data_IF_065640156159
#
_entry.id   IF_065640156159
#
_cell.length_a   1.000
_cell.length_b   1.000
_cell.length_c   1.000
_cell.angle_alpha   90.00
_cell.angle_beta   90.00
_cell.angle_gamma   90.00
#
_symmetry.space_group_name_H-M   'P 1'
#
loop_
_entity.id
_entity.type
_entity.pdbx_description
1 polymer ?
#
# COMPACT_ATOMS: atom_id res chain seq x y z
N UNK A 1 -6.17 -23.80 -21.81
CA UNK A 1 -5.56 -23.61 -20.34
C UNK A 1 -4.98 -22.36 -20.16
N UNK A 2 -4.75 -21.57 -19.05
CA UNK A 2 -4.27 -20.36 -18.71
C UNK A 2 -2.57 -20.89 -18.46
N UNK A 3 -1.91 -20.51 -18.76
CA UNK A 3 0.02 -20.80 -18.30
C UNK A 3 -0.04 -21.77 -17.27
N UNK A 4 -0.66 -20.99 -16.15
CA UNK A 4 -0.15 -21.52 -15.02
C UNK A 4 -0.92 -22.87 -14.92
N UNK A 5 -1.81 -23.52 -15.47
CA UNK A 5 -2.60 -24.50 -15.66
C UNK A 5 -1.83 -25.81 -16.10
N UNK A 6 -0.66 -25.66 -16.95
CA UNK A 6 0.31 -25.84 -17.65
C UNK A 6 1.78 -26.32 -16.84
N UNK A 7 2.39 -27.42 -16.62
CA UNK A 7 3.30 -27.38 -16.22
C UNK A 7 4.36 -28.73 -17.23
N UNK A 8 5.70 -28.39 -17.02
CA UNK A 8 6.72 -29.26 -17.91
C UNK A 8 7.94 -29.33 -17.36
N UNK A 9 8.59 -29.57 -17.98
CA UNK A 9 10.12 -29.50 -18.00
C UNK A 9 10.79 -28.26 -18.59
N UNK A 10 11.42 -27.49 -18.15
CA UNK A 10 11.68 -26.28 -18.90
C UNK A 10 12.61 -26.63 -19.89
N UNK A 11 12.56 -25.63 -20.56
CA UNK A 11 13.51 -25.60 -22.14
C UNK A 11 14.56 -25.37 -21.95
N UNK A 12 15.41 -24.57 -21.06
CA UNK A 12 16.65 -24.05 -20.83
C UNK A 12 17.38 -24.88 -19.79
N UNK A 13 16.61 -24.47 -18.80
CA UNK A 13 17.90 -25.70 -17.58
C UNK A 13 17.16 -26.99 -17.22
N UNK A 14 16.00 -27.32 -17.85
CA UNK A 14 16.20 -28.56 -17.77
C UNK A 14 15.10 -28.55 -16.37
N UNK A 15 14.91 -28.12 -15.31
CA UNK A 15 14.14 -28.54 -14.36
C UNK A 15 12.82 -28.80 -14.57
N UNK A 16 12.11 -29.77 -13.89
CA UNK A 16 11.15 -30.60 -13.82
C UNK A 16 10.07 -29.63 -13.31
N UNK A 17 8.68 -29.75 -13.38
CA UNK A 17 7.78 -29.20 -12.41
C UNK A 17 7.41 -27.60 -12.86
N UNK A 18 8.20 -26.94 -14.37
CA UNK A 18 7.75 -25.71 -14.19
C UNK A 18 6.30 -25.34 -14.71
N UNK A 19 5.59 -24.07 -14.74
CA UNK A 19 4.77 -23.49 -14.88
C UNK A 19 5.25 -23.09 -16.37
N UNK A 20 4.15 -22.92 -17.41
CA UNK A 20 3.97 -22.41 -18.47
C UNK A 20 4.56 -21.05 -19.36
N UNK A 21 4.71 -20.20 -17.69
CA UNK A 21 5.23 -18.87 -18.35
C UNK A 21 6.67 -18.83 -17.94
N UNK A 22 6.98 -19.48 -17.09
CA UNK A 22 8.18 -19.02 -16.46
C UNK A 22 8.89 -20.20 -15.86
N UNK A 23 10.59 -20.18 -15.97
CA UNK A 23 10.74 -20.84 -15.08
C UNK A 23 11.42 -20.15 -13.37
N UNK A 24 10.99 -21.00 -12.73
CA UNK A 24 11.24 -20.71 -11.27
C UNK A 24 12.63 -20.74 -11.00
N UNK A 25 13.62 -21.60 -11.54
CA UNK A 25 14.60 -21.71 -11.22
C UNK A 25 15.79 -21.30 -11.90
N UNK A 26 15.58 -21.00 -13.27
CA UNK A 26 16.39 -20.12 -13.79
C UNK A 26 15.78 -18.57 -14.28
N UNK A 27 14.46 -18.52 -14.21
CA UNK A 27 13.83 -17.14 -14.24
C UNK A 27 13.77 -17.02 -15.78
N UNK A 28 14.21 -17.90 -16.38
CA UNK A 28 13.65 -17.62 -18.30
C UNK A 28 11.75 -17.48 -18.39
N UNK A 29 11.66 -17.04 -19.41
CA UNK A 29 10.03 -16.82 -19.59
C UNK A 29 10.27 -17.68 -21.14
N UNK A 30 9.16 -18.19 -21.22
CA UNK A 30 9.02 -19.32 -22.56
C UNK A 30 7.36 -19.70 -22.85
N UNK A 31 7.42 -19.91 -23.90
CA UNK A 31 5.29 -20.03 -23.98
C UNK A 31 4.96 -21.69 -23.40
N UNK A 32 4.19 -22.04 -22.91
CA UNK A 32 3.60 -23.32 -22.57
C UNK A 32 4.17 -23.91 -23.94
N UNK A 33 3.76 -24.09 -25.19
CA UNK A 33 4.34 -24.63 -26.09
C UNK A 33 6.11 -25.39 -26.03
N UNK A 34 6.53 -24.27 -25.47
CA UNK A 34 8.21 -24.81 -25.63
C UNK A 34 8.76 -25.65 -24.60
N UNK A 35 7.30 -26.20 -23.69
CA UNK A 35 7.82 -26.64 -22.09
C UNK A 35 8.17 -27.96 -23.04
N UNK A 36 8.90 -28.77 -22.21
CA UNK A 36 9.23 -30.58 -22.71
C UNK A 36 8.11 -31.58 -21.71
N UNK A 37 7.39 -32.37 -22.56
CA UNK A 37 6.52 -32.94 -21.85
C UNK A 37 5.67 -32.26 -20.90
N UNK A 38 4.73 -31.22 -21.86
CA UNK A 38 3.71 -30.71 -21.05
C UNK A 38 2.48 -31.04 -20.27
N UNK A 39 2.05 -30.95 -19.20
CA UNK A 39 0.85 -31.65 -19.31
C UNK A 39 -0.11 -30.44 -18.22
N UNK A 40 -1.06 -30.73 -18.09
CA UNK A 40 -2.19 -29.94 -17.64
C UNK A 40 -2.32 -30.54 -15.93
N UNK A 41 -2.24 -29.26 -15.20
CA UNK A 41 -2.11 -29.65 -13.68
C UNK A 41 -3.53 -30.10 -13.29
N UNK A 42 -4.59 -29.86 -13.97
CA UNK A 42 -5.85 -30.29 -13.87
C UNK A 42 -6.23 -31.30 -13.64
N UNK A 43 -5.63 -32.03 -15.40
CA UNK A 43 -5.83 -33.46 -15.74
C UNK A 43 -5.11 -34.55 -15.74
N UNK A 44 -3.68 -33.95 -15.90
CA UNK A 44 -2.40 -34.58 -16.05
C UNK A 44 -2.30 -35.11 -17.81
N UNK A 45 -3.49 -34.84 -18.10
CA UNK A 45 -3.33 -35.05 -19.87
C UNK A 45 -2.58 -33.73 -20.73
N UNK A 46 -1.84 -34.16 -21.44
CA UNK A 46 -1.01 -33.80 -22.69
C UNK A 46 -2.01 -32.72 -23.11
N UNK A 47 -1.05 -31.37 -23.54
CA UNK A 47 -1.82 -30.02 -23.90
C UNK A 47 -1.95 -30.35 -25.46
N UNK A 48 -2.71 -30.07 -26.06
CA UNK A 48 -3.13 -29.98 -27.44
C UNK A 48 -3.42 -28.35 -27.87
N UNK A 49 -2.25 -28.13 -28.61
CA UNK A 49 -3.06 -26.58 -29.78
C UNK A 49 -3.76 -26.47 -30.03
N UNK A 50 -4.97 -25.10 -29.64
CA UNK A 50 -5.96 -25.28 -30.22
C UNK A 50 -6.03 -23.62 -30.99
N UNK A 51 -6.40 -23.15 -32.01
CA UNK A 51 -6.93 -21.95 -32.31
C UNK A 51 -8.40 -21.56 -31.68
N UNK A 52 -8.29 -20.09 -31.10
CA UNK A 52 -8.97 -19.54 -30.47
C UNK A 52 -9.31 -18.57 -30.83
N UNK A 53 -10.79 -17.84 -31.43
CA UNK A 53 -11.05 -16.08 -31.47
C UNK A 53 -10.86 -15.43 -30.30
N UNK A 54 -10.22 -14.32 -29.97
CA UNK A 54 -10.08 -13.48 -28.97
C UNK A 54 -10.37 -11.86 -28.86
N UNK A 55 -10.57 -11.36 -28.25
CA UNK A 55 -11.00 -10.07 -28.36
C UNK A 55 -9.78 -9.28 -27.61
N UNK A 56 -9.32 -8.50 -28.58
CA UNK A 56 -8.27 -7.31 -27.81
C UNK A 56 -8.16 -5.97 -27.54
N UNK A 57 -8.20 -5.58 -26.83
CA UNK A 57 -8.52 -4.23 -26.64
C UNK A 57 -7.11 -3.47 -26.44
N UNK A 58 -7.56 -2.20 -27.86
CA UNK A 58 -6.97 -1.69 -28.48
C UNK A 58 -5.79 -0.44 -27.83
N UNK A 59 -4.95 -1.02 -26.96
CA UNK A 59 -3.61 -0.18 -26.19
C UNK A 59 -3.19 1.24 -26.35
N UNK A 60 -2.39 0.45 -28.01
CA UNK A 60 -2.00 1.35 -28.86
C UNK A 60 -2.69 3.14 -29.32
N UNK A 61 -4.14 2.61 -29.11
CA UNK A 61 -4.92 4.23 -29.43
C UNK A 61 -4.72 4.86 -28.49
N UNK A 62 -4.94 4.64 -27.39
CA UNK A 62 -4.66 5.26 -26.34
C UNK A 62 -2.76 6.04 -26.09
N UNK A 63 -2.01 5.41 -27.01
CA UNK A 63 -0.60 6.01 -26.40
C UNK A 63 -0.01 7.88 -26.34
N UNK A 64 -1.47 8.26 -27.27
CA UNK A 64 -1.01 9.75 -26.94
C UNK A 64 -1.05 10.21 -25.66
N UNK A 65 -2.51 10.08 -25.23
CA UNK A 65 -2.81 9.87 -23.72
C UNK A 65 -1.91 9.91 -22.37
N UNK A 66 -1.55 8.47 -23.07
CA UNK A 66 -0.91 7.54 -21.45
C UNK A 66 0.30 8.20 -21.38
N UNK A 67 1.03 8.72 -22.91
CA UNK A 67 2.13 9.70 -22.75
C UNK A 67 1.89 10.95 -21.66
N UNK A 68 0.84 11.97 -22.06
CA UNK A 68 0.64 12.69 -22.09
C UNK A 68 0.51 12.52 -20.00
N UNK A 69 -0.13 11.45 -20.05
CA UNK A 69 -0.98 11.60 -18.39
C UNK A 69 0.39 10.74 -17.69
N UNK A 70 0.96 10.13 -17.74
CA UNK A 70 2.18 9.30 -17.48
C UNK A 70 3.46 10.43 -17.08
N UNK A 71 3.55 11.74 -17.70
CA UNK A 71 4.60 12.50 -17.26
C UNK A 71 3.71 13.55 -16.45
N UNK A 72 2.13 13.97 -16.53
CA UNK A 72 1.84 15.10 -15.58
C UNK A 72 2.15 15.54 -14.41
N UNK A 73 2.75 14.05 -14.16
CA UNK A 73 3.01 14.22 -12.20
C UNK A 73 2.15 12.93 -11.23
N UNK A 74 1.39 12.30 -12.50
CA UNK A 74 0.42 11.45 -11.63
C UNK A 74 1.20 10.17 -11.32
N UNK A 75 2.05 9.71 -12.22
CA UNK A 75 3.45 8.95 -11.19
C UNK A 75 4.46 9.25 -10.60
N UNK A 76 5.11 8.06 -9.63
CA UNK A 76 6.43 8.29 -9.30
C UNK A 76 7.41 8.41 -10.32
N UNK A 77 8.43 8.95 -10.14
CA UNK A 77 9.34 9.03 -11.47
C UNK A 77 10.18 8.10 -11.89
N UNK A 78 10.37 6.77 -10.96
CA UNK A 78 10.44 5.47 -11.66
C UNK A 78 9.59 4.91 -12.39
N UNK A 79 8.56 4.80 -11.99
CA UNK A 79 7.21 4.22 -12.60
C UNK A 79 6.96 5.08 -14.05
N UNK A 80 7.17 6.78 -14.32
CA UNK A 80 7.10 7.30 -15.06
C UNK A 80 8.40 6.62 -16.42
N UNK A 81 9.51 6.50 -16.07
CA UNK A 81 10.30 6.39 -16.27
C UNK A 81 10.17 4.60 -17.11
N UNK A 82 9.49 3.98 -16.44
CA UNK A 82 9.77 2.72 -16.90
C UNK A 82 8.45 2.28 -18.34
N UNK A 83 7.31 3.30 -17.90
CA UNK A 83 6.40 3.29 -19.30
C UNK A 83 6.64 4.17 -20.02
N UNK A 84 8.02 4.75 -20.23
CA UNK A 84 8.61 4.98 -21.29
C UNK A 84 9.02 4.06 -22.17
N UNK A 85 9.85 3.12 -21.21
CA UNK A 85 10.18 1.78 -21.92
C UNK A 85 9.14 1.23 -22.61
N UNK A 86 8.26 0.92 -22.22
CA UNK A 86 6.98 0.70 -22.78
C UNK A 86 6.59 1.23 -24.16
N UNK A 87 6.22 2.77 -23.99
CA UNK A 87 6.43 3.46 -25.28
C UNK A 87 7.50 3.52 -25.96
N UNK A 88 8.71 3.18 -26.02
CA UNK A 88 9.78 3.06 -26.64
C UNK A 88 9.59 1.68 -27.40
N UNK A 89 9.15 0.36 -26.81
CA UNK A 89 9.12 -0.95 -27.53
C UNK A 89 7.73 -0.82 -28.13
N UNK A 90 7.23 0.05 -28.09
CA UNK A 90 5.60 0.26 -29.15
C UNK A 90 4.45 -0.42 -27.89
N UNK A 91 3.55 0.40 -27.72
CA UNK A 91 2.36 -0.64 -26.83
C UNK A 91 1.68 -1.49 -27.89
N UNK A 92 1.11 -2.67 -27.48
CA UNK A 92 0.78 -3.69 -27.91
C UNK A 92 -0.69 -4.12 -27.63
N UNK A 93 -1.50 -4.42 -28.37
CA UNK A 93 -2.95 -4.48 -28.14
C UNK A 93 -3.26 -5.98 -26.95
N UNK A 94 -4.04 -5.73 -26.08
CA UNK A 94 -4.41 -6.74 -24.96
C UNK A 94 -5.43 -7.77 -25.15
N UNK A 95 -5.13 -9.11 -24.67
CA UNK A 95 -6.10 -9.94 -24.86
C UNK A 95 -7.01 -9.92 -23.79
N UNK A 96 -8.18 -9.62 -23.95
CA UNK A 96 -8.80 -9.28 -22.63
C UNK A 96 -9.99 -10.65 -22.38
N UNK A 97 -9.63 -11.38 -23.38
CA UNK A 97 -10.71 -12.63 -23.03
C UNK A 97 -10.32 -14.12 -22.84
N UNK A 98 -10.95 -14.88 -22.33
CA UNK A 98 -10.14 -16.21 -22.12
C UNK A 98 -11.53 -17.04 -22.14
N UNK A 99 -11.28 -18.04 -22.40
CA UNK A 99 -12.07 -19.71 -23.27
C UNK A 99 -12.54 -20.05 -21.79
N UNK A 100 -13.43 -20.73 -22.01
CA UNK A 100 -14.13 -22.22 -20.94
C UNK A 100 -13.62 -23.03 -20.76
N UNK A 101 -13.59 -23.51 -19.62
CA UNK A 101 -13.41 -23.04 -17.78
C UNK A 101 -12.62 -21.87 -18.14
N UNK A 102 -13.21 -21.05 -17.63
CA UNK A 102 -12.33 -19.75 -17.12
C UNK A 102 -13.19 -18.93 -15.36
N UNK A 103 -13.27 -19.16 -14.49
CA UNK A 103 -13.98 -17.80 -13.37
C UNK A 103 -14.14 -16.71 -13.73
N UNK A 104 -14.98 -15.90 -14.06
CA UNK A 104 -15.29 -14.75 -14.10
C UNK A 104 -16.15 -14.25 -14.82
N UNK A 105 -16.82 -13.08 -15.67
CA UNK A 105 -17.79 -12.48 -16.10
C UNK A 105 -17.65 -12.78 -17.96
N UNK A 106 -18.83 -13.29 -18.10
CA UNK A 106 -19.40 -13.54 -19.90
C UNK A 106 -19.19 -12.39 -20.37
N UNK A 107 -18.71 -12.50 -21.85
CA UNK A 107 -18.79 -11.42 -22.69
C UNK A 107 -19.68 -10.89 -23.20
N UNK A 108 -20.32 -10.29 -22.89
CA UNK A 108 -21.68 -9.93 -23.84
C UNK A 108 -22.13 -10.45 -25.25
N UNK A 109 -22.47 -11.36 -25.68
CA UNK A 109 -22.62 -11.49 -26.89
C UNK A 109 -21.55 -12.27 -27.56
N UNK A 110 -20.96 -13.14 -26.61
CA UNK A 110 -19.71 -14.25 -26.89
C UNK A 110 -19.43 -15.24 -25.84
N UNK A 111 -20.72 -16.22 -26.37
CA UNK A 111 -21.06 -17.91 -26.04
C UNK A 111 -19.82 -18.01 -24.99
N UNK A 112 -19.21 -18.32 -24.02
CA UNK A 112 -18.20 -19.33 -23.64
C UNK A 112 -17.00 -18.59 -23.79
N UNK A 113 -16.88 -17.27 -23.70
CA UNK A 113 -15.72 -16.31 -23.21
C UNK A 113 -16.09 -15.55 -22.23
N UNK A 114 -14.94 -15.42 -21.71
CA UNK A 114 -15.14 -14.28 -20.34
C UNK A 114 -14.16 -13.30 -20.27
N UNK A 115 -14.30 -12.34 -19.64
CA UNK A 115 -13.08 -11.16 -19.30
C UNK A 115 -12.62 -11.63 -19.09
N UNK A 116 -10.92 -11.25 -18.90
CA UNK A 116 -9.84 -11.27 -18.29
C UNK A 116 -10.23 -10.48 -16.91
N UNK A 117 -9.20 -11.21 -16.19
CA UNK A 117 -9.84 -10.50 -14.61
C UNK A 117 -9.19 -9.23 -14.60
N UNK A 118 -8.05 -8.38 -15.35
CA UNK A 118 -7.30 -7.30 -15.05
C UNK A 118 -7.85 -6.38 -15.53
N UNK A 119 -9.47 -6.85 -16.83
CA UNK A 119 -9.75 -6.25 -17.28
C UNK A 119 -11.03 -5.39 -16.06
N UNK A 120 -11.52 -6.88 -15.46
CA UNK A 120 -13.14 -5.97 -14.40
C UNK A 120 -12.55 -6.13 -13.03
N UNK A 121 -11.34 -6.64 -12.64
CA UNK A 121 -10.81 -6.28 -11.24
C UNK A 121 -10.59 -4.61 -11.13
N UNK A 122 -10.18 -3.95 -11.70
CA UNK A 122 -9.90 -2.45 -11.57
C UNK A 122 -11.78 -1.82 -11.18
N UNK A 123 -12.68 -1.90 -12.16
CA UNK A 123 -13.81 -1.97 -12.08
C UNK A 123 -14.77 -2.00 -10.98
N UNK A 124 -13.94 -3.11 -10.11
CA UNK A 124 -14.67 -3.32 -8.49
C UNK A 124 -13.82 -2.23 -7.79
N UNK A 125 -13.11 -1.01 -7.97
CA UNK A 125 -13.18 0.03 -6.93
C UNK A 125 -14.65 1.01 -7.54
N UNK A 126 -14.93 0.95 -8.75
CA UNK A 126 -16.14 1.88 -8.97
C UNK A 126 -17.42 1.27 -8.28
N UNK A 127 -17.48 0.08 -8.64
CA UNK A 127 -18.14 -0.74 -8.16
C UNK A 127 -18.75 -0.30 -6.62
N UNK A 128 -18.08 -1.23 -6.39
CA UNK A 128 -17.41 -0.38 -4.19
C UNK A 128 -17.93 0.90 -3.99
N UNK A 129 -17.19 1.46 -4.71
CA UNK A 129 -17.63 2.85 -4.57
C UNK A 129 -19.21 3.60 -4.99
N UNK A 130 -19.83 2.84 -5.73
CA UNK A 130 -21.15 3.34 -6.03
C UNK A 130 -22.01 2.65 -5.52
N UNK A 131 -21.73 1.49 -4.85
CA UNK A 131 -22.72 0.36 -3.59
C UNK A 131 -22.11 1.49 -2.16
N UNK A 132 -21.38 1.92 -1.87
CA UNK A 132 -21.70 3.22 -0.82
C UNK A 132 -22.58 4.73 -1.31
N UNK A 133 -22.28 5.09 -2.25
CA UNK A 133 -22.90 6.20 -3.38
C UNK A 133 -24.77 5.46 -2.93
N UNK A 134 -24.75 4.78 -3.15
CA UNK A 134 -26.40 3.99 -3.73
C UNK A 134 -26.95 4.10 -1.60
N UNK A 135 -25.82 3.81 -0.92
CA UNK A 135 -26.41 3.69 0.68
C UNK A 135 -26.43 4.66 1.04
N UNK A 136 -25.71 5.69 0.84
CA UNK A 136 -25.45 7.20 1.66
C UNK A 136 -26.11 8.09 0.86
N UNK A 137 -26.40 7.81 -0.05
CA UNK A 137 -26.78 8.95 -1.04
C UNK A 137 -26.27 10.19 -1.83
N UNK A 138 -24.70 9.77 -1.98
CA UNK A 138 -23.75 10.16 -2.47
C UNK A 138 -23.91 10.22 -4.03
N UNK A 139 -23.67 11.35 -4.90
CA UNK A 139 -23.63 11.37 -6.02
C UNK A 139 -22.22 10.70 -6.99
N UNK A 140 -22.34 9.78 -7.48
CA UNK A 140 -20.74 9.08 -8.30
C UNK A 140 -20.47 9.47 -8.59
N UNK A 141 -21.13 10.35 -9.42
CA UNK A 141 -20.22 11.19 -10.87
C UNK A 141 -19.72 12.63 -10.19
N UNK A 142 -20.00 12.95 -8.87
CA UNK A 142 -18.95 14.35 -8.30
C UNK A 142 -17.64 13.47 -8.13
N UNK A 143 -17.36 11.93 -8.10
CA UNK A 143 -16.19 11.59 -7.65
C UNK A 143 -15.61 10.98 -9.11
N UNK A 144 -16.35 9.87 -10.02
CA UNK A 144 -16.00 9.50 -10.81
C UNK A 144 -15.95 9.89 -12.36
N UNK A 145 -17.16 11.19 -11.79
CA UNK A 145 -17.37 11.57 -13.36
C UNK A 145 -15.97 12.40 -14.24
N UNK A 146 -16.38 12.23 -15.73
CA UNK A 146 -14.84 13.24 -16.68
C UNK A 146 -14.55 14.16 -15.59
N UNK A 147 -15.31 15.36 -15.43
CA UNK A 147 -14.95 16.39 -15.17
C UNK A 147 -14.90 16.89 -13.67
N UNK A 148 -15.13 15.59 -13.31
CA UNK A 148 -14.59 15.63 -11.04
C UNK A 148 -13.58 16.29 -10.84
N UNK A 149 -13.65 16.70 -9.73
CA UNK A 149 -12.25 17.96 -8.52
C UNK A 149 -12.27 17.38 -7.66
N UNK A 150 -12.58 16.29 -7.42
CA UNK A 150 -12.29 15.15 -6.13
C UNK A 150 -11.05 14.61 -6.82
N UNK A 151 -9.77 14.14 -5.75
CA UNK A 151 -8.99 13.49 -5.99
C UNK A 151 -8.52 12.21 -5.90
N UNK A 152 -8.71 11.29 -6.56
CA UNK A 152 -8.58 9.61 -6.53
C UNK A 152 -6.84 9.03 -6.68
N UNK A 153 -6.96 8.36 -5.51
CA UNK A 153 -5.46 8.08 -5.22
C UNK A 153 -5.27 6.43 -5.30
N UNK A 154 -4.54 5.92 -6.08
CA UNK A 154 -4.22 4.32 -5.98
C UNK A 154 -3.02 3.93 -5.47
N UNK A 155 -2.99 3.22 -4.08
CA UNK A 155 -1.92 2.30 -3.53
C UNK A 155 -1.89 0.94 -3.83
N UNK A 156 -0.75 0.74 -4.92
CA UNK A 156 -0.85 -0.32 -5.11
C UNK A 156 1.02 -1.17 -5.21
N UNK A 157 0.75 -2.41 -5.01
CA UNK A 157 1.77 -3.10 -5.30
C UNK A 157 3.07 -2.83 -6.84
N UNK A 158 3.94 -2.94 -6.78
CA UNK A 158 4.90 -2.73 -7.90
C UNK A 158 4.70 -3.91 -9.10
N UNK A 159 4.05 -4.95 -8.65
CA UNK A 159 3.53 -6.15 -9.61
C UNK A 159 1.95 -5.73 -10.18
N UNK A 160 1.54 -4.71 -9.93
CA UNK A 160 0.60 -3.90 -10.51
C UNK A 160 0.42 -3.16 -11.42
N UNK A 161 1.74 -2.47 -11.60
CA UNK A 161 1.70 -0.83 -11.77
C UNK A 161 1.59 -0.82 -13.35
N UNK A 162 1.86 -2.04 -14.16
CA UNK A 162 1.46 -2.33 -15.54
C UNK A 162 -0.03 -2.23 -15.98
N UNK A 163 -0.86 -2.78 -15.22
CA UNK A 163 -2.21 -2.50 -15.12
C UNK A 163 -2.92 -1.34 -14.64
N UNK A 164 -2.38 -0.41 -13.71
CA UNK A 164 -2.79 0.81 -13.59
C UNK A 164 -2.28 1.91 -13.64
N UNK A 165 -1.16 1.82 -14.83
CA UNK A 165 -0.42 2.93 -15.11
C UNK A 165 -0.47 2.97 -16.51
N UNK A 166 -0.98 2.27 -17.51
CA UNK A 166 -1.78 2.09 -18.85
C UNK A 166 -2.95 1.62 -18.67
N UNK A 167 -3.39 0.80 -18.79
CA UNK A 167 -4.97 -0.62 -18.87
C UNK A 167 -6.41 0.44 -18.10
N UNK A 168 -5.61 0.50 -16.92
CA UNK A 168 -6.70 1.56 -16.10
C UNK A 168 -7.02 2.85 -16.99
N UNK A 169 -6.10 3.59 -16.72
CA UNK A 169 -5.96 4.89 -17.25
C UNK A 169 -6.39 4.87 -19.05
N UNK A 170 -6.08 4.44 -19.59
CA UNK A 170 -6.77 3.77 -20.91
C UNK A 170 -8.29 3.65 -20.75
N UNK A 171 -8.84 2.45 -20.05
CA UNK A 171 -10.03 2.20 -19.63
C UNK A 171 -11.04 3.26 -19.30
N UNK A 172 -10.49 4.28 -18.45
CA UNK A 172 -11.15 5.21 -18.08
C UNK A 172 -11.37 6.21 -18.84
N UNK A 173 -10.51 6.47 -19.89
CA UNK A 173 -10.74 7.53 -21.05
C UNK A 173 -11.97 7.03 -21.87
N UNK A 174 -11.52 5.56 -22.43
CA UNK A 174 -12.22 5.00 -23.33
C UNK A 174 -13.94 5.02 -22.82
N UNK A 175 -14.09 5.17 -21.74
CA UNK A 175 -15.28 5.52 -20.85
C UNK A 175 -16.08 6.54 -20.34
N UNK A 176 -15.30 7.58 -20.49
CA UNK A 176 -16.07 9.25 -19.85
C UNK A 176 -15.37 9.40 -18.75
N UNK A 177 -14.68 8.47 -18.01
CA UNK A 177 -14.36 8.76 -16.75
C UNK A 177 -13.27 9.15 -16.84
N UNK A 178 -13.13 9.52 -15.02
CA UNK A 178 -11.98 10.68 -14.92
C UNK A 178 -10.92 9.88 -14.29
N UNK A 179 -9.35 10.09 -14.61
CA UNK A 179 -8.13 9.12 -14.56
C UNK A 179 -7.81 10.03 -13.21
N UNK A 180 -6.97 8.49 -12.58
CA UNK A 180 -6.62 8.97 -11.18
C UNK A 180 -5.59 10.24 -11.11
N UNK A 181 -5.81 10.33 -10.28
CA UNK A 181 -4.58 11.83 -9.74
C UNK A 181 -3.43 10.93 -9.77
N UNK A 182 -3.17 10.48 -8.65
CA UNK A 182 -1.81 9.45 -8.60
C UNK A 182 -2.08 8.32 -8.21
N UNK A 183 -1.26 7.55 -9.10
CA UNK A 183 -0.91 5.69 -8.58
C UNK A 183 0.64 5.98 -7.23
N UNK A 184 0.46 5.44 -6.58
CA UNK A 184 1.53 4.91 -5.44
C UNK A 184 1.79 3.88 -6.02
N UNK A 185 3.20 3.36 -6.11
CA UNK A 185 3.51 1.65 -6.00
C UNK A 185 4.24 2.01 -4.96
N UNK A 186 4.77 0.84 -4.08
CA UNK A 186 5.06 0.02 -3.08
C UNK A 186 5.71 -1.46 -3.53
N UNK A 187 7.19 -1.40 -2.70
CA UNK A 187 7.66 -2.92 -2.79
C UNK A 187 6.37 -3.44 -1.97
N UNK A 188 7.35 -5.19 -1.88
CA UNK A 188 6.47 -6.36 -1.40
C UNK A 188 7.32 -5.75 0.24
N UNK A 189 6.14 -6.56 1.24
CA UNK A 189 6.72 -6.90 2.19
C UNK A 189 7.37 -8.28 2.46
N UNK A 190 8.70 -8.32 2.93
CA UNK A 190 8.98 -9.72 3.34
C UNK A 190 9.13 -9.91 4.98
N UNK A 191 9.26 -11.08 5.27
CA UNK A 191 9.42 -11.81 6.43
C UNK A 191 10.31 -12.44 7.01
N UNK A 192 11.63 -11.40 7.71
CA UNK A 192 13.01 -11.75 8.07
C UNK A 192 14.10 -12.45 6.53
N UNK A 193 13.76 -11.11 5.61
CA UNK A 193 14.44 -10.98 4.64
C UNK A 193 13.88 -12.69 3.48
N UNK A 194 12.75 -13.32 3.58
CA UNK A 194 12.00 -14.04 2.90
C UNK A 194 10.88 -13.61 2.48
N UNK A 195 10.38 -13.49 0.84
CA UNK A 195 9.46 -13.71 0.58
C UNK A 195 8.33 -14.42 1.43
N UNK A 196 7.04 -13.48 1.43
CA UNK A 196 6.19 -13.98 2.00
C UNK A 196 5.65 -15.28 0.92
N UNK A 197 4.92 -16.23 1.74
CA UNK A 197 5.04 -17.42 1.16
C UNK A 197 3.95 -18.17 1.73
N UNK A 198 2.36 -18.71 1.10
CA UNK A 198 1.60 -19.27 2.11
C UNK A 198 2.09 -20.92 1.40
N UNK A 199 2.66 -21.21 0.95
CA UNK A 199 3.26 -22.31 0.53
C UNK A 199 4.40 -22.95 1.03
N UNK A 200 5.27 -21.69 1.66
CA UNK A 200 6.42 -22.34 2.27
C UNK A 200 6.09 -21.85 3.65
N UNK A 201 4.83 -21.50 4.20
CA UNK A 201 4.41 -21.26 5.78
C UNK A 201 5.35 -19.86 5.83
N UNK A 202 5.70 -18.95 5.14
CA UNK A 202 6.35 -17.55 5.72
C UNK A 202 5.65 -16.49 5.83
N UNK A 203 4.12 -16.62 5.51
CA UNK A 203 3.19 -15.72 5.38
C UNK A 203 2.46 -16.05 6.56
N UNK A 204 2.49 -14.33 7.35
CA UNK A 204 1.67 -14.23 8.64
C UNK A 204 0.18 -13.40 7.91
N UNK A 205 -0.68 -14.17 8.65
CA UNK A 205 -1.82 -13.55 8.45
C UNK A 205 -2.21 -12.32 9.42
N UNK A 206 -3.17 -11.44 8.75
CA UNK A 206 -3.42 -10.22 9.42
C UNK A 206 -4.27 -10.82 10.96
N UNK A 207 -5.29 -11.76 10.67
CA UNK A 207 -6.11 -12.49 11.60
C UNK A 207 -5.23 -13.06 12.92
N UNK A 208 -4.19 -13.73 12.16
CA UNK A 208 -3.28 -14.06 13.37
C UNK A 208 -2.49 -13.26 14.13
N UNK A 209 -1.84 -11.97 13.85
CA UNK A 209 -1.67 -10.82 14.29
C UNK A 209 -2.46 -10.45 15.08
N UNK A 210 -3.70 -9.98 14.92
CA UNK A 210 -4.72 -9.27 15.70
C UNK A 210 -5.37 -10.09 16.47
N UNK A 211 -4.74 -11.20 16.74
CA UNK A 211 -5.14 -12.10 17.79
C UNK A 211 -4.37 -11.65 19.02
N UNK A 212 -3.23 -11.61 18.80
CA UNK A 212 -1.59 -11.02 19.61
C UNK A 212 -1.79 -9.77 20.15
N UNK A 213 -1.71 -8.70 19.10
CA UNK A 213 -0.95 -7.83 19.26
C UNK A 213 -1.83 -6.31 18.54
N UNK A 214 -1.99 -5.05 19.21
CA UNK A 214 -2.89 -4.21 18.74
C UNK A 214 -2.45 -3.87 17.41
N UNK A 215 -3.33 -3.38 16.33
CA UNK A 215 -2.86 -2.59 15.40
C UNK A 215 -2.33 -1.79 14.95
N UNK A 216 -2.36 -0.86 15.94
CA UNK A 216 -1.49 -0.08 16.32
C UNK A 216 0.19 0.27 15.95
N UNK A 217 0.58 -1.35 16.77
CA UNK A 217 1.94 -0.85 16.45
C UNK A 217 2.30 -1.55 15.16
N UNK A 218 1.64 -2.19 14.54
CA UNK A 218 2.48 -2.60 13.36
C UNK A 218 2.22 -1.35 12.22
N UNK A 219 1.09 -0.42 12.38
CA UNK A 219 0.91 0.63 11.59
C UNK A 219 2.42 2.09 12.22
N UNK A 220 2.30 1.67 13.56
CA UNK A 220 3.49 2.50 13.56
C UNK A 220 4.65 1.94 12.77
N UNK A 221 4.82 0.99 13.05
CA UNK A 221 6.51 -0.18 12.45
C UNK A 221 6.19 0.25 10.99
N UNK A 222 5.56 -0.12 10.03
CA UNK A 222 5.51 0.06 8.76
C UNK A 222 5.39 1.77 8.78
N UNK A 223 4.74 2.97 9.23
CA UNK A 223 4.77 4.19 8.65
C UNK A 223 6.50 4.76 9.46
N UNK A 224 7.06 4.04 10.01
CA UNK A 224 8.80 4.32 10.58
C UNK A 224 9.60 3.50 9.72
N UNK A 225 9.11 3.32 8.59
CA UNK A 225 10.26 2.14 7.81
C UNK A 225 9.42 3.05 6.32
N UNK A 226 8.09 3.41 6.11
CA UNK A 226 7.86 3.39 4.59
C UNK A 226 8.15 4.81 4.07
N UNK A 227 8.62 5.58 2.97
CA UNK A 227 9.25 5.95 2.27
C UNK A 227 8.04 6.44 1.01
N UNK A 228 8.60 7.26 0.18
CA UNK A 228 7.84 7.49 -1.21
C UNK A 228 8.49 6.85 -1.93
N UNK A 229 9.55 5.87 -1.91
CA UNK A 229 9.97 5.04 -2.96
C UNK A 229 9.75 3.65 -3.41
N UNK A 230 9.70 3.01 -4.28
CA UNK A 230 9.08 1.86 -4.66
C UNK A 230 10.68 0.78 -3.80
N UNK A 231 10.84 0.74 -3.19
CA UNK A 231 11.68 -0.53 -1.71
C UNK A 231 11.05 -1.51 -1.12
N UNK A 232 11.13 -2.85 -0.98
CA UNK A 232 10.92 -3.82 -0.96
C UNK A 232 11.16 -3.48 1.23
N UNK A 233 10.24 -3.87 1.97
CA UNK A 233 10.06 -3.82 3.34
C UNK A 233 10.09 -4.81 3.96
N UNK A 234 11.35 -5.27 5.42
CA UNK A 234 11.17 -6.53 5.58
C UNK A 234 10.34 -6.06 6.76
N UNK A 235 9.98 -6.83 7.68
CA UNK A 235 9.30 -7.05 8.56
C UNK A 235 9.80 -8.17 9.36
N UNK A 236 10.96 -7.27 10.16
CA UNK A 236 11.77 -8.40 11.07
C UNK A 236 10.92 -8.65 12.31
N UNK A 237 10.57 -9.36 12.97
CA UNK A 237 10.38 -9.56 14.43
C UNK A 237 10.94 -8.91 15.44
N UNK A 238 12.62 -8.94 15.61
CA UNK A 238 13.08 -8.58 16.79
C UNK A 238 13.07 -7.07 16.65
N UNK A 239 13.26 -6.05 15.45
CA UNK A 239 13.35 -4.56 14.89
C UNK A 239 11.89 -4.01 15.25
N UNK A 240 10.91 -4.86 15.22
CA UNK A 240 9.61 -4.72 15.66
C UNK A 240 9.47 -4.53 16.94
N UNK A 241 9.34 -5.58 17.39
CA UNK A 241 9.84 -5.45 19.28
C UNK A 241 10.24 -4.54 20.07
N UNK A 242 11.67 -4.59 19.24
CA UNK A 242 12.59 -2.77 20.00
C UNK A 242 11.89 -1.97 19.41
N UNK A 243 11.25 -1.96 18.34
CA UNK A 243 10.59 -0.13 18.17
C UNK A 243 9.06 0.03 18.83
N UNK A 244 8.29 -0.65 18.61
CA UNK A 244 7.08 -0.73 19.61
C UNK A 244 7.41 -0.39 21.41
N UNK A 245 8.66 -1.50 21.90
CA UNK A 245 8.89 -0.96 23.41
C UNK A 245 9.64 0.21 23.51
N UNK A 246 10.15 0.88 22.45
CA UNK A 246 11.72 1.59 22.69
C UNK A 246 10.67 2.75 22.38
N UNK A 247 10.15 3.25 21.26
CA UNK A 247 9.13 4.71 21.26
C UNK A 247 7.89 4.38 21.35
N UNK A 248 7.47 3.63 21.36
CA UNK A 248 5.64 3.57 21.89
C UNK A 248 5.35 3.37 23.52
N UNK A 249 6.08 2.50 23.60
CA UNK A 249 5.85 2.27 25.17
C UNK A 249 6.61 2.96 26.26
N UNK A 250 7.70 3.01 25.61
CA UNK A 250 9.25 3.95 26.49
C UNK A 250 9.43 4.96 26.38
N UNK A 251 8.75 5.87 25.40
CA UNK A 251 8.98 7.36 25.18
C UNK A 251 7.34 7.76 24.80
N UNK A 252 6.21 7.35 24.29
CA UNK A 252 5.06 8.30 24.27
C UNK A 252 4.14 7.95 25.32
N UNK A 253 3.99 6.78 25.43
CA UNK A 253 2.98 6.05 26.47
C UNK A 253 3.69 6.49 27.74
N UNK A 254 4.61 6.23 28.36
CA UNK A 254 5.14 6.48 29.62
C UNK A 254 5.14 7.68 29.66
N UNK A 255 5.52 8.78 29.32
CA UNK A 255 5.45 10.27 29.18
C UNK A 255 3.90 10.79 28.93
N UNK A 256 2.88 10.03 28.93
CA UNK A 256 1.61 10.59 28.90
C UNK A 256 1.36 9.84 30.79
N UNK A 257 1.81 8.84 31.13
CA UNK A 257 1.53 7.92 32.28
C UNK A 257 2.03 8.34 33.48
N UNK A 258 3.26 9.23 33.21
CA UNK A 258 4.06 9.96 34.38
C UNK A 258 3.45 11.09 33.94
N UNK A 259 2.57 11.67 33.39
CA UNK A 259 1.41 13.12 34.02
C UNK A 259 0.27 12.95 34.51
N UNK A 260 -0.25 12.36 33.39
CA UNK A 260 -1.81 11.96 33.35
C UNK A 260 -2.24 11.56 34.41
N UNK A 261 -1.16 10.99 35.58
CA UNK A 261 -1.72 10.41 36.57
C UNK A 261 -2.01 11.41 37.89
N UNK A 262 -1.06 12.45 37.31
CA UNK A 262 -1.36 13.45 38.52
C UNK A 262 -1.97 14.54 38.50
N UNK A 263 -2.41 14.99 37.18
CA UNK A 263 -3.78 15.72 36.35
C UNK A 263 -4.80 14.95 36.75
N UNK A 264 -5.22 13.44 36.58
CA UNK A 264 -6.28 12.87 36.82
C UNK A 264 -6.51 12.92 38.05
N UNK A 265 -5.38 12.37 39.13
CA UNK A 265 -5.40 12.53 40.77
C UNK A 265 -5.79 13.60 41.71
N UNK A 266 -5.01 14.57 41.20
CA UNK A 266 -5.12 15.97 42.22
C UNK A 266 -5.74 17.24 41.22
N UNK A 267 -5.98 17.24 40.39
CA UNK A 267 -6.71 18.20 39.62
C UNK A 267 -8.00 17.85 38.60
N UNK A 268 -8.39 16.95 39.25
CA UNK A 268 -9.60 16.27 38.54
C UNK A 268 -9.93 16.28 37.03
N UNK A 269 -9.12 15.81 36.54
CA UNK A 269 -8.51 15.99 34.78
C UNK A 269 -8.71 17.65 34.63
N UNK A 270 -8.46 18.07 35.09
CA UNK A 270 -8.36 19.95 34.74
C UNK A 270 -6.58 20.64 34.40
N UNK A 271 -6.33 20.74 33.12
CA UNK A 271 -5.13 21.66 32.86
C UNK A 271 -5.36 23.12 33.38
N UNK A 272 -3.73 23.32 33.58
CA UNK A 272 -3.76 24.86 34.17
C UNK A 272 -4.15 25.44 32.83
N UNK A 273 -4.33 26.77 33.15
CA UNK A 273 -4.77 27.37 32.25
C UNK A 273 -3.77 28.32 31.73
N UNK A 274 -2.90 28.25 31.73
CA UNK A 274 -1.19 28.59 31.31
C UNK A 274 -0.54 27.69 31.13
N UNK A 275 0.13 27.94 29.61
CA UNK A 275 1.47 26.86 29.56
C UNK A 275 2.55 27.55 30.46
N UNK A 276 3.55 26.66 31.00
CA UNK A 276 4.73 27.15 31.81
C UNK A 276 5.61 27.11 31.15
N UNK A 277 5.98 26.71 29.47
CA UNK A 277 6.83 27.43 28.81
C UNK A 277 6.24 27.51 27.35
N UNK A 278 6.39 28.73 26.95
CA UNK A 278 5.22 29.21 25.80
C UNK A 278 6.57 28.70 24.49
N UNK A 279 7.66 29.20 25.00
CA UNK A 279 8.48 28.98 23.51
C UNK A 279 8.96 27.06 23.64
N UNK A 280 8.70 26.10 24.29
CA UNK A 280 8.80 24.76 23.76
C UNK A 280 7.45 24.66 23.65
N UNK A 281 6.71 25.06 23.66
CA UNK A 281 5.16 24.63 23.17
C UNK A 281 4.99 24.92 21.64
N UNK A 282 5.02 26.33 21.59
CA UNK A 282 5.77 27.04 20.03
C UNK A 282 6.79 26.66 19.54
N UNK A 283 7.43 25.85 20.08
CA UNK A 283 8.18 24.65 19.10
C UNK A 283 7.91 23.75 18.62
N UNK A 284 6.83 23.04 19.30
CA UNK A 284 6.03 21.77 18.77
C UNK A 284 5.08 22.26 18.20
N UNK A 285 4.04 23.05 17.77
CA UNK A 285 3.38 23.44 17.10
C UNK A 285 3.78 24.24 15.60
N UNK A 286 4.99 24.69 15.64
CA UNK A 286 5.84 25.19 14.46
C UNK A 286 5.95 23.99 13.54
N UNK A 287 6.63 22.54 14.35
CA UNK A 287 7.05 21.68 13.57
C UNK A 287 5.41 20.73 12.48
N UNK A 288 4.63 21.13 13.26
CA UNK A 288 2.93 20.55 12.96
C UNK A 288 3.32 20.94 11.28
N UNK A 289 3.30 21.58 10.77
CA UNK A 289 3.12 22.16 8.90
C UNK A 289 4.11 21.29 8.59
N UNK A 290 5.52 20.89 9.03
CA UNK A 290 6.66 19.88 8.31
C UNK A 290 5.69 18.66 8.76
N UNK A 291 5.55 18.14 9.93
CA UNK A 291 5.10 16.90 9.97
C UNK A 291 3.73 16.41 8.90
N UNK A 292 2.93 17.41 9.06
CA UNK A 292 1.76 17.63 7.99
C UNK A 292 2.43 17.11 6.24
N UNK A 293 3.45 18.06 5.53
CA UNK A 293 4.01 17.79 5.04
C UNK A 293 4.78 16.37 4.38
N UNK A 294 5.44 15.90 5.35
CA UNK A 294 5.75 14.63 5.11
C UNK A 294 4.46 13.57 5.22
N UNK A 295 3.27 13.56 5.76
CA UNK A 295 2.61 12.75 5.44
C UNK A 295 2.15 13.49 4.04
N UNK A 296 2.11 14.23 3.45
CA UNK A 296 1.68 14.28 2.07
C UNK A 296 2.25 13.70 1.06
N UNK A 297 3.66 13.94 1.30
CA UNK A 297 4.74 13.11 0.43
C UNK A 297 4.98 11.94 0.87
N UNK A 298 4.15 11.26 1.28
CA UNK A 298 3.88 9.88 1.55
C UNK A 298 5.63 9.39 2.28
N UNK A 299 6.91 10.34 2.79
CA UNK A 299 7.51 10.31 3.57
C UNK A 299 7.44 10.09 5.17
N UNK A 300 6.85 8.99 5.25
CA UNK A 300 6.18 8.73 6.51
C UNK A 300 7.48 8.18 7.57
N UNK A 301 8.32 8.03 7.20
CA UNK A 301 9.67 7.51 7.62
C UNK A 301 10.14 8.77 8.67
N UNK A 302 10.50 9.92 7.75
CA UNK A 302 10.62 11.15 8.31
C UNK A 302 9.44 11.70 9.27
N UNK A 303 8.65 11.51 9.02
CA UNK A 303 6.92 11.85 10.04
C UNK A 303 7.37 11.41 11.15
N UNK A 304 7.35 10.88 11.37
CA UNK A 304 7.78 9.75 12.42
C UNK A 304 8.94 10.00 12.96
N UNK A 305 10.00 9.87 12.35
CA UNK A 305 11.38 10.56 12.84
C UNK A 305 11.32 11.75 13.63
N UNK A 306 10.73 12.76 13.18
CA UNK A 306 10.31 14.33 14.41
C UNK A 306 9.79 14.31 15.00
N UNK A 307 8.17 13.59 15.14
CA UNK A 307 7.41 12.97 16.11
C UNK A 307 8.01 12.31 17.80
N UNK A 308 8.97 11.55 17.19
CA UNK A 308 9.90 11.08 17.92
C UNK A 308 10.86 11.73 18.70
N UNK A 309 11.49 13.15 17.57
CA UNK A 309 12.34 13.63 18.37
C UNK A 309 11.83 15.05 19.19
N UNK A 310 10.54 15.23 18.68
CA UNK A 310 9.16 16.02 19.55
C UNK A 310 9.42 15.06 20.90
N UNK A 311 8.90 13.92 20.76
CA UNK A 311 8.57 13.49 22.18
C UNK A 311 9.84 13.02 23.26
N UNK A 312 11.22 13.14 22.40
CA UNK A 312 12.59 13.14 22.88
C UNK A 312 12.81 14.09 23.98
N UNK A 313 11.92 15.58 23.39
CA UNK A 313 12.26 16.84 24.13
C UNK A 313 11.49 16.86 25.08
N UNK A 314 10.00 16.47 25.12
CA UNK A 314 8.89 16.06 26.04
C UNK A 314 9.75 15.67 27.17
N UNK A 315 10.17 14.57 26.71
CA UNK A 315 10.68 13.41 27.81
C UNK A 315 11.72 14.13 28.79
N UNK A 316 12.46 15.04 27.89
CA UNK A 316 13.75 15.73 28.64
C UNK A 316 13.27 16.96 29.50
N UNK A 317 12.50 17.45 28.92
CA UNK A 317 11.47 18.90 29.94
C UNK A 317 11.22 17.98 31.63
N UNK A 318 10.17 16.71 30.76
CA UNK A 318 9.65 16.14 32.13
C UNK A 318 10.71 15.69 32.79
N UNK A 319 11.72 15.04 32.53
CA UNK A 319 12.75 14.94 33.93
C UNK A 319 13.47 15.77 34.47
N UNK A 320 13.44 16.96 33.69
CA UNK A 320 14.41 17.90 34.45
C UNK A 320 13.58 18.64 34.86
N UNK A 321 12.18 18.90 35.03
CA UNK A 321 11.39 19.38 35.85
C UNK A 321 10.61 18.26 36.96
N UNK A 322 10.71 17.25 36.92
CA UNK A 322 10.89 15.87 37.93
C UNK A 322 9.17 16.04 38.40
N UNK A 323 8.20 15.57 38.12
CA UNK A 323 7.22 16.28 38.78
C UNK A 323 6.87 15.21 40.05
N UNK A 324 7.03 14.38 40.62
CA UNK A 324 6.80 13.41 41.13
C UNK A 324 8.14 14.01 42.14
N UNK A 325 9.10 14.87 42.33
CA UNK A 325 9.41 15.53 43.16
C UNK A 325 8.56 16.32 43.77
N UNK A 326 8.40 17.79 42.85
CA UNK A 326 7.11 18.86 43.48
C UNK A 326 6.16 18.15 44.16
N UNK A 327 5.67 17.14 43.28
CA UNK A 327 4.15 16.51 44.22
C UNK A 327 4.39 16.37 46.06
N UNK A 328 5.53 16.26 46.33
CA UNK A 328 6.00 15.74 47.51
C UNK A 328 6.13 17.02 47.89
N UNK A 329 6.45 17.83 47.50
CA UNK A 329 6.44 19.69 48.12
C UNK A 329 5.06 20.65 48.74
N UNK A 330 4.86 20.96 50.13
CA UNK A 330 3.42 21.34 50.43
C UNK A 330 3.39 23.03 49.56
N UNK A 331 2.68 23.39 49.04
CA UNK A 331 2.04 24.34 47.97
C UNK A 331 2.60 24.18 46.96
N UNK A 332 3.20 23.21 46.00
CA UNK A 332 3.69 23.48 44.66
C UNK A 332 2.50 22.62 43.86
N UNK A 333 1.27 22.83 44.27
CA UNK A 333 0.09 21.70 43.45
C UNK A 333 0.14 23.01 42.29
N UNK A 334 -0.05 24.31 42.19
CA UNK A 334 0.13 25.10 40.99
C UNK A 334 1.23 24.71 39.78
N UNK A 335 2.25 24.78 40.33
CA UNK A 335 3.27 24.26 39.61
C UNK A 335 3.67 23.02 39.28
N UNK A 336 3.00 21.72 40.04
CA UNK A 336 2.81 20.57 39.51
C UNK A 336 1.93 20.52 38.31
N UNK A 337 0.36 21.54 38.54
CA UNK A 337 -0.11 21.36 37.54
C UNK A 337 0.35 21.79 36.60
N UNK A 338 0.83 22.90 36.18
CA UNK A 338 1.62 23.85 35.09
C UNK A 338 2.23 22.87 34.29
N UNK A 339 3.48 21.92 35.15
CA UNK A 339 4.68 21.14 34.13
C UNK A 339 3.87 19.72 33.88
N UNK A 340 2.73 19.22 34.30
CA UNK A 340 2.10 18.22 33.69
C UNK A 340 0.77 18.83 32.42
N UNK A 341 0.89 19.93 32.32
CA UNK A 341 -0.39 20.46 31.66
C UNK A 341 0.32 20.83 30.20
N UNK A 342 1.78 20.69 30.34
CA UNK A 342 2.52 21.35 28.95
C UNK A 342 2.49 19.69 27.99
#
# INVERSE_FOLDING_TARGET
>A
LPDRFVKGTCPKCKAEDQYGDNCEVCASTYSPMDLINPRSVVSGATPIIKESEHFFFDLPAFEGMLKEWTHSGSLQPEIANKMQEWFESGLQQWDISRDAPYFGFEIPGAKDKFFYVWLDAPIGYMASFKNLCDREGIDFNEFWGENSDAELYHFIGKDIVYFHSLFWPAMLEGSEYRKPTNVFAHGYVTVDGAKMSKSRGTFIQASTYLNHIDPECLRYYYAAKLNDRIEDLDFNLEDFVQRVNTDIVNKLVNLASRNAGFIAKRFEGKLANKLEDEALFAEFTTQAEQIAAYYESREYNKAIREIMALTDKANKYIDEKAPWVIAKEEGKDAELQAVCSM
#
